data_IF_652634864802
#
_entry.id   IF_652634864802
#
_cell.length_a   1.000
_cell.length_b   1.000
_cell.length_c   1.000
_cell.angle_alpha   90.00
_cell.angle_beta   90.00
_cell.angle_gamma   90.00
#
_symmetry.space_group_name_H-M   'P 1'
#
loop_
_entity.id
_entity.type
_entity.pdbx_description
1 polymer ?
#
# COMPACT_ATOMS: atom_id res chain seq x y z
N UNK A 1 5.53 26.21 0.98
CA UNK A 1 5.66 24.71 1.42
C UNK A 1 6.92 24.23 1.83
N UNK A 2 7.97 24.00 2.54
CA UNK A 2 9.29 23.55 3.01
C UNK A 2 9.19 22.15 1.71
N UNK A 3 10.38 22.41 1.70
CA UNK A 3 11.37 21.04 0.44
C UNK A 3 11.04 19.58 0.97
N UNK A 4 10.84 19.57 2.04
CA UNK A 4 10.48 18.17 2.84
C UNK A 4 9.07 18.15 3.05
N UNK A 5 8.12 18.80 3.04
CA UNK A 5 6.99 18.74 3.14
C UNK A 5 6.48 18.24 1.42
N UNK A 6 7.17 19.02 0.72
CA UNK A 6 7.05 18.92 -0.84
C UNK A 6 7.38 17.62 -1.55
N UNK A 7 8.29 16.82 -0.64
CA UNK A 7 9.54 15.35 -1.15
C UNK A 7 8.15 14.80 -0.36
N UNK A 8 7.79 14.44 0.51
CA UNK A 8 6.61 13.92 0.89
C UNK A 8 5.15 13.86 0.08
N UNK A 9 4.83 15.04 0.32
CA UNK A 9 3.21 14.85 -0.87
C UNK A 9 3.73 14.67 -2.44
N UNK A 10 5.01 14.57 -3.16
CA UNK A 10 4.93 13.78 -3.82
C UNK A 10 5.14 12.04 -3.57
N UNK A 11 5.66 11.87 -2.94
CA UNK A 11 5.86 10.09 -2.58
C UNK A 11 4.77 9.82 -2.02
N UNK A 12 3.42 10.37 -1.54
CA UNK A 12 2.36 9.89 -1.10
C UNK A 12 1.19 9.73 -2.76
N UNK A 13 1.88 11.29 -3.60
CA UNK A 13 0.75 11.36 -4.50
C UNK A 13 1.22 10.33 -6.07
N UNK A 14 2.25 9.72 -5.57
CA UNK A 14 2.88 8.87 -6.45
C UNK A 14 2.46 7.05 -6.26
N UNK A 15 2.62 6.76 -5.06
CA UNK A 15 1.85 5.87 -4.28
C UNK A 15 0.18 5.68 -4.62
N UNK A 16 -0.52 6.93 -4.63
CA UNK A 16 -1.99 7.04 -4.97
C UNK A 16 -1.96 6.81 -6.26
N UNK A 17 -1.38 7.04 -7.59
CA UNK A 17 -1.46 6.79 -8.74
C UNK A 17 -0.81 5.66 -9.05
N UNK A 18 0.30 5.15 -8.52
CA UNK A 18 0.44 3.65 -8.13
C UNK A 18 -0.24 2.51 -8.35
N UNK A 19 -1.54 2.94 -7.02
CA UNK A 19 -2.20 2.06 -6.70
C UNK A 19 -3.22 1.85 -7.53
N UNK A 20 -3.68 3.65 -7.97
CA UNK A 20 -4.88 3.56 -9.20
C UNK A 20 -4.84 2.66 -10.65
N UNK A 21 -3.84 2.70 -10.90
CA UNK A 21 -3.16 1.78 -12.36
C UNK A 21 -3.31 0.39 -12.00
N UNK A 22 -3.27 0.07 -10.79
CA UNK A 22 -3.42 -1.33 -10.36
C UNK A 22 -4.98 -1.44 -10.05
N UNK A 23 -5.59 -0.68 -10.21
CA UNK A 23 -7.43 -0.49 -9.94
C UNK A 23 -7.67 -0.25 -8.46
N UNK A 24 -6.63 -0.01 -7.67
CA UNK A 24 -6.76 0.08 -6.20
C UNK A 24 -7.49 0.97 -6.39
N UNK A 25 -8.47 1.34 -5.70
CA UNK A 25 -8.95 3.24 -4.98
C UNK A 25 -8.46 4.03 -4.41
N UNK A 26 -7.21 4.45 -4.38
CA UNK A 26 -6.40 4.67 -3.48
C UNK A 26 -6.34 6.07 -3.49
N UNK A 27 -6.46 6.81 -2.19
CA UNK A 27 -6.54 8.62 -2.17
C UNK A 27 -6.04 8.52 -0.97
N UNK A 28 -5.51 10.19 -0.81
CA UNK A 28 -4.90 10.67 0.65
C UNK A 28 -6.09 11.39 1.36
N UNK A 29 -5.89 10.86 2.31
CA UNK A 29 -7.40 11.03 3.60
C UNK A 29 -7.28 12.56 4.05
N UNK A 30 -8.18 13.07 4.12
CA UNK A 30 -7.91 15.22 4.24
C UNK A 30 -7.41 14.55 6.05
N UNK A 31 -6.58 15.61 6.56
CA UNK A 31 -6.37 16.05 7.62
C UNK A 31 -7.18 16.47 8.40
N UNK A 32 -8.30 15.60 9.47
CA UNK A 32 -9.14 15.22 9.91
C UNK A 32 -8.94 15.64 11.37
N UNK A 33 -8.24 16.53 11.62
CA UNK A 33 -8.06 17.03 13.27
C UNK A 33 -7.33 16.23 13.82
N UNK A 34 -7.24 15.59 14.94
CA UNK A 34 -6.05 15.44 16.18
C UNK A 34 -6.37 13.45 15.91
N UNK A 35 -6.75 13.06 15.02
CA UNK A 35 -6.90 11.80 14.53
C UNK A 35 -6.45 11.55 13.15
N UNK A 36 -4.55 11.03 13.48
CA UNK A 36 -4.45 10.89 12.57
C UNK A 36 -4.31 9.59 11.70
N UNK A 37 -5.23 9.40 10.81
CA UNK A 37 -5.13 8.03 9.95
C UNK A 37 -4.41 7.35 9.19
N UNK A 38 -3.09 8.06 8.98
CA UNK A 38 -2.32 7.46 7.23
C UNK A 38 -2.22 8.39 6.72
N UNK A 39 -1.55 8.10 5.74
CA UNK A 39 -0.78 8.77 4.34
C UNK A 39 -1.98 8.75 3.00
N UNK A 40 -2.22 7.31 3.33
CA UNK A 40 -3.29 6.48 2.26
C UNK A 40 -3.79 5.86 2.48
N UNK A 41 -5.72 6.31 1.96
CA UNK A 41 -6.62 5.61 2.39
C UNK A 41 -6.82 4.49 1.36
N UNK A 42 -8.16 3.74 1.13
CA UNK A 42 -8.92 2.93 0.06
C UNK A 42 -8.10 1.84 -0.42
N UNK A 43 -7.20 1.52 0.75
CA UNK A 43 -6.38 0.01 0.89
C UNK A 43 -6.87 -1.01 1.36
N UNK A 44 -7.90 -1.01 1.97
CA UNK A 44 -8.75 -1.80 2.76
C UNK A 44 -7.78 -3.09 2.45
N UNK A 45 -7.66 -4.24 3.41
CA UNK A 45 -8.22 -3.91 5.49
C UNK A 45 -6.30 -2.88 5.13
N UNK A 46 -6.05 -2.50 4.83
CA UNK A 46 -4.87 -1.69 5.51
C UNK A 46 -4.92 -0.39 5.60
N UNK A 47 -4.28 0.57 6.81
CA UNK A 47 -3.77 1.88 6.91
C UNK A 47 -2.38 1.76 6.07
N UNK A 48 -2.19 3.00 5.19
CA UNK A 48 -0.84 3.02 4.45
C UNK A 48 -0.17 4.97 5.15
N UNK A 49 1.65 4.55 5.53
CA UNK A 49 2.19 5.27 6.08
C UNK A 49 3.12 5.27 5.03
N UNK A 50 3.34 6.53 4.69
CA UNK A 50 4.62 6.80 3.34
C UNK A 50 5.66 7.63 3.93
N UNK A 51 7.13 7.11 3.96
CA UNK A 51 8.36 7.55 4.47
C UNK A 51 9.31 7.57 2.96
N UNK A 52 9.78 8.65 2.60
CA UNK A 52 10.64 9.18 1.46
C UNK A 52 11.84 9.61 2.36
N UNK A 53 12.56 8.62 2.60
CA UNK A 53 13.75 9.25 3.57
C UNK A 53 15.43 8.93 3.23
N UNK A 54 16.49 9.34 3.44
CA UNK A 54 17.66 9.28 3.26
C UNK A 54 17.95 7.85 3.69
N UNK A 55 17.51 7.70 5.02
CA UNK A 55 17.86 7.02 6.19
C UNK A 55 16.75 5.98 6.17
N UNK A 56 16.78 4.86 5.39
CA UNK A 56 15.69 3.70 5.20
C UNK A 56 15.74 2.81 6.61
N UNK A 57 16.18 2.65 7.63
CA UNK A 57 16.37 2.34 8.79
C UNK A 57 15.37 2.83 9.33
N UNK A 58 15.42 4.05 9.48
CA UNK A 58 15.11 5.20 10.05
C UNK A 58 13.57 5.49 9.52
N UNK A 59 13.48 5.24 8.26
CA UNK A 59 12.00 5.34 7.94
C UNK A 59 11.12 3.72 8.01
N UNK A 60 11.85 2.64 8.07
CA UNK A 60 11.14 1.98 8.02
C UNK A 60 10.44 1.70 9.51
N UNK A 61 11.69 1.93 10.57
CA UNK A 61 11.34 2.04 12.24
C UNK A 61 10.16 3.13 12.55
N UNK A 62 10.23 4.80 11.98
CA UNK A 62 9.32 5.60 12.37
C UNK A 62 8.21 4.90 11.73
N UNK A 63 8.02 4.53 9.99
CA UNK A 63 6.70 4.24 9.22
C UNK A 63 5.91 2.84 10.09
N UNK A 64 6.63 2.34 10.63
CA UNK A 64 6.06 0.89 11.37
C UNK A 64 5.38 1.24 12.50
N UNK A 65 5.83 2.42 13.32
CA UNK A 65 5.37 3.04 14.76
C UNK A 65 4.49 4.06 14.58
N UNK A 66 4.41 4.62 13.47
CA UNK A 66 3.09 5.51 13.19
C UNK A 66 2.41 4.42 12.90
N UNK A 67 2.24 3.80 12.10
CA UNK A 67 1.01 3.07 11.13
C UNK A 67 0.44 1.98 12.11
N UNK A 68 1.06 1.75 13.01
CA UNK A 68 0.23 0.63 14.03
C UNK A 68 -0.69 1.26 15.09
N UNK A 69 -0.11 2.64 15.24
CA UNK A 69 -0.73 3.51 15.96
C UNK A 69 -2.09 3.95 14.68
N UNK A 70 -1.85 4.35 14.09
CA UNK A 70 -3.01 5.08 13.10
C UNK A 70 -3.85 4.03 11.84
N UNK A 71 -3.38 2.66 12.41
CA UNK A 71 -4.70 1.86 11.90
C UNK A 71 -5.62 1.60 12.83
N UNK A 72 -5.23 1.61 14.10
CA UNK A 72 -6.68 1.70 14.69
C UNK A 72 -7.43 2.96 14.65
N UNK A 73 -6.55 4.18 14.50
CA UNK A 73 -7.29 5.31 14.24
C UNK A 73 -8.63 4.99 12.72
N UNK A 74 -7.62 4.18 12.12
CA UNK A 74 -8.45 3.66 10.47
C UNK A 74 -9.38 3.45 10.81
N UNK A 75 -9.58 2.09 11.71
CA UNK A 75 -9.81 0.84 11.99
C UNK A 75 -10.07 0.02 10.77
N UNK A 76 -8.44 -0.02 10.72
CA UNK A 76 -7.84 -1.29 9.59
C UNK A 76 -7.36 -2.33 10.70
N UNK A 77 -7.44 -3.59 9.65
CA UNK A 77 -6.84 -4.84 10.66
C UNK A 77 -5.38 -4.79 10.48
N UNK A 78 -5.02 -3.99 9.25
CA UNK A 78 -3.20 -4.18 8.81
C UNK A 78 -2.65 -2.76 8.91
N UNK A 79 -1.25 -2.38 9.11
CA UNK A 79 -0.66 -1.55 8.70
C UNK A 79 0.22 -1.68 8.06
N UNK A 80 0.75 -0.93 6.73
CA UNK A 80 2.05 -0.94 5.86
C UNK A 80 2.73 0.60 5.93
N UNK A 81 4.02 0.56 6.00
CA UNK A 81 4.51 1.14 5.88
C UNK A 81 5.55 1.29 4.20
N UNK A 82 4.96 2.47 3.47
CA UNK A 82 5.59 2.50 2.02
C UNK A 82 7.13 3.52 2.00
N UNK A 83 8.06 2.46 2.32
CA UNK A 83 9.52 3.43 1.81
C UNK A 83 10.20 3.10 0.63
N UNK A 84 10.86 4.04 0.38
CA UNK A 84 11.43 3.93 -1.04
C UNK A 84 12.82 4.69 -0.89
N UNK A 85 13.98 4.28 -1.92
CA UNK A 85 15.09 4.52 -1.97
C UNK A 85 14.87 6.38 -2.39
N UNK A 86 15.77 7.58 -1.89
CA UNK A 86 15.80 8.38 -3.09
C UNK A 86 15.84 7.95 -4.35
N UNK A 87 14.66 8.70 -5.59
CA UNK A 87 15.18 8.54 -6.89
C UNK A 87 14.98 7.40 -7.46
N UNK A 88 14.58 6.17 -6.76
CA UNK A 88 14.00 4.86 -7.33
C UNK A 88 12.34 5.43 -7.82
N UNK A 89 11.78 4.53 -8.42
CA UNK A 89 10.66 4.65 -9.18
C UNK A 89 9.76 4.12 -7.78
N UNK A 90 7.88 4.12 -7.98
CA UNK A 90 7.33 3.98 -7.42
C UNK A 90 7.40 2.17 -6.92
N UNK A 91 7.18 1.23 -8.24
CA UNK A 91 7.23 -0.23 -7.75
C UNK A 91 8.40 -0.79 -7.50
N UNK A 92 9.37 0.29 -7.54
CA UNK A 92 10.77 -0.33 -6.50
C UNK A 92 11.01 0.15 -5.09
N UNK A 93 9.42 0.44 -4.04
CA UNK A 93 9.25 0.95 -3.19
C UNK A 93 9.49 -0.34 -2.53
N UNK A 94 9.25 -0.53 -1.03
CA UNK A 94 9.24 -1.33 -0.21
C UNK A 94 7.87 -1.27 0.67
N UNK A 95 7.25 -1.76 0.59
CA UNK A 95 5.61 -2.37 1.54
C UNK A 95 6.23 -3.26 2.79
N UNK A 96 6.46 -2.50 3.94
CA UNK A 96 7.51 -3.46 4.99
C UNK A 96 5.73 -3.33 5.76
N UNK A 97 5.90 -4.41 6.24
CA UNK A 97 5.18 -4.54 7.87
C UNK A 97 5.97 -5.95 8.50
N UNK A 98 5.38 -5.42 10.08
CA UNK A 98 6.03 -6.55 11.29
C UNK A 98 5.83 -8.13 10.67
N UNK A 99 6.67 -9.31 11.16
CA UNK A 99 6.30 -10.54 10.60
C UNK A 99 4.99 -10.94 10.95
N UNK A 100 4.70 -10.13 12.53
CA UNK A 100 3.35 -10.63 13.12
C UNK A 100 2.28 -10.48 12.16
N UNK A 101 2.25 -8.84 11.33
CA UNK A 101 0.79 -8.61 10.42
C UNK A 101 1.35 -9.69 9.67
N UNK A 102 2.41 -10.03 8.91
CA UNK A 102 2.72 -10.73 7.58
C UNK A 102 1.95 -12.27 8.22
N UNK A 103 2.18 -12.49 8.92
CA UNK A 103 1.81 -13.97 9.59
C UNK A 103 -0.21 -14.04 9.38
N UNK A 104 -0.63 -12.72 10.34
CA UNK A 104 -1.82 -12.53 10.02
C UNK A 104 -2.66 -12.40 8.23
N UNK A 105 -1.97 -11.41 8.07
CA UNK A 105 -2.05 -11.40 6.87
C UNK A 105 -2.09 -12.91 5.59
N UNK A 106 -1.33 -13.83 5.39
CA UNK A 106 -1.30 -14.69 4.97
C UNK A 106 -2.11 -15.64 5.48
N UNK A 107 -2.43 -15.73 6.57
CA UNK A 107 -3.64 -16.54 7.39
C UNK A 107 -5.03 -16.61 7.02
N UNK A 108 -5.19 -15.23 6.87
CA UNK A 108 -6.74 -14.13 5.92
C UNK A 108 -6.56 -14.81 4.11
N UNK A 109 -5.46 -14.17 4.18
CA UNK A 109 -5.46 -14.82 2.15
C UNK A 109 -5.61 -16.39 2.28
N UNK A 110 -4.90 -17.37 2.71
CA UNK A 110 -5.03 -18.97 3.17
C UNK A 110 -6.71 -19.30 3.20
N UNK A 111 -7.20 -18.78 3.94
CA UNK A 111 -8.80 -18.74 4.73
C UNK A 111 -9.60 -18.68 3.66
N UNK A 112 -9.68 -17.12 2.60
CA UNK A 112 -10.07 -16.41 1.89
C UNK A 112 -10.09 -17.83 0.48
N UNK A 113 -8.69 -17.92 0.15
CA UNK A 113 -8.86 -18.50 -0.85
C UNK A 113 -9.60 -20.00 -0.99
N UNK A 114 -9.29 -20.80 0.51
CA UNK A 114 -9.75 -22.26 0.60
C UNK A 114 -11.35 -21.81 0.92
N UNK A 115 -11.99 -20.78 1.33
CA UNK A 115 -13.54 -20.48 1.48
C UNK A 115 -13.88 -20.35 -0.21
N UNK A 116 -13.07 -19.36 -1.35
CA UNK A 116 -13.64 -19.14 -2.47
C UNK A 116 -13.79 -20.80 -3.23
N UNK A 117 -12.64 -21.22 -3.01
CA UNK A 117 -12.37 -22.62 -3.57
C UNK A 117 -13.39 -23.73 -3.48
N UNK A 118 -14.22 -23.80 -1.93
CA UNK A 118 -15.02 -24.61 -1.90
C UNK A 118 -16.58 -23.73 -2.32
N UNK A 119 -16.73 -22.51 -2.10
CA UNK A 119 -17.94 -22.03 -3.10
C UNK A 119 -18.18 -21.76 -4.21
N UNK A 120 -16.78 -21.11 -5.07
CA UNK A 120 -16.87 -21.08 -6.18
C UNK A 120 -15.57 -21.61 -6.85
N UNK A 121 -15.74 -22.65 -7.63
CA UNK A 121 -14.30 -23.20 -7.44
C UNK A 121 -13.84 -22.72 -8.89
N UNK A 122 -14.70 -22.86 -9.81
CA UNK A 122 -14.29 -22.10 -11.22
C UNK A 122 -14.20 -20.74 -11.34
N UNK A 123 -14.62 -19.66 -10.56
CA UNK A 123 -14.54 -18.59 -9.99
C UNK A 123 -12.62 -18.35 -9.40
N UNK A 124 -12.90 -19.55 -8.33
CA UNK A 124 -10.94 -19.91 -8.29
C UNK A 124 -10.10 -19.70 -9.17
N UNK A 125 -10.40 -21.02 -9.91
CA UNK A 125 -9.80 -21.22 -10.97
C UNK A 125 -8.93 -20.28 -11.83
N UNK A 126 -10.32 -19.54 -12.23
CA UNK A 126 -9.80 -18.01 -13.13
C UNK A 126 -9.37 -17.05 -12.59
N UNK A 127 -9.17 -17.05 -11.27
CA UNK A 127 -8.57 -15.66 -10.48
C UNK A 127 -6.96 -16.49 -10.23
N UNK A 128 -6.58 -17.86 -9.70
CA UNK A 128 -5.54 -18.22 -10.45
C UNK A 128 -4.49 -17.55 -11.29
N UNK A 129 -5.15 -17.73 -12.15
CA UNK A 129 -4.77 -17.95 -13.98
C UNK A 129 -4.34 -15.96 -14.00
N UNK A 130 -5.22 -14.70 -13.31
CA UNK A 130 -4.80 -13.79 -13.29
C UNK A 130 -4.08 -13.13 -12.86
N UNK A 131 -3.53 -13.80 -11.09
CA UNK A 131 -2.28 -13.86 -10.99
C UNK A 131 -0.93 -14.03 -11.12
N UNK A 132 -0.98 -14.64 -12.58
CA UNK A 132 -0.01 -14.78 -13.55
C UNK A 132 0.55 -13.75 -14.37
N UNK A 133 -0.51 -12.98 -15.09
CA UNK A 133 -0.75 -11.75 -15.48
C UNK A 133 -0.39 -10.31 -14.91
N UNK A 134 -0.58 -10.24 -13.32
CA UNK A 134 -0.32 -9.84 -12.94
C UNK A 134 1.22 -9.43 -12.48
N UNK A 135 2.16 -10.91 -12.20
CA UNK A 135 3.36 -11.01 -12.35
C UNK A 135 3.86 -10.15 -13.51
N UNK A 136 3.52 -10.15 -14.96
CA UNK A 136 3.94 -9.66 -15.81
C UNK A 136 3.87 -7.89 -16.34
N UNK A 137 2.96 -7.61 -14.99
CA UNK A 137 2.12 -6.26 -15.48
C UNK A 137 3.53 -5.13 -15.00
N UNK A 138 3.90 -4.06 -15.86
CA UNK A 138 4.56 -2.95 -15.13
C UNK A 138 3.46 -2.22 -15.05
N UNK A 139 3.62 -2.08 -13.31
CA UNK A 139 2.57 -1.04 -13.14
C UNK A 139 3.13 0.65 -13.07
N UNK A 140 4.81 0.67 -13.12
CA UNK A 140 5.20 1.61 -13.06
C UNK A 140 5.26 2.91 -14.50
N UNK A 141 4.63 1.68 -15.49
CA UNK A 141 4.65 2.12 -16.58
C UNK A 141 3.05 2.45 -17.03
N UNK A 142 1.87 1.88 -16.60
CA UNK A 142 0.68 1.68 -15.81
C UNK A 142 0.64 3.44 -15.05
N UNK A 143 1.28 3.28 -14.19
CA UNK A 143 0.87 4.85 -13.18
C UNK A 143 1.61 5.93 -14.12
N UNK A 144 2.42 5.74 -15.00
CA UNK A 144 2.82 7.01 -15.77
C UNK A 144 1.65 7.17 -16.85
N UNK A 145 1.41 5.93 -17.53
CA UNK A 145 0.14 6.82 -18.52
C UNK A 145 -1.21 7.61 -17.65
N UNK A 146 -1.15 7.27 -16.54
CA UNK A 146 -2.53 8.04 -15.78
C UNK A 146 -2.29 9.78 -15.16
N UNK A 147 -0.50 9.73 -15.96
CA UNK A 147 -0.38 11.02 -15.16
C UNK A 147 -0.88 12.03 -16.86
N UNK A 148 -0.84 11.92 -17.96
CA UNK A 148 -1.24 12.57 -19.54
C UNK A 148 -2.75 12.83 -19.70
N UNK A 149 -3.83 12.54 -18.77
CA UNK A 149 -5.03 12.89 -18.36
C UNK A 149 -5.02 13.56 -17.84
#
# INVERSE_FOLDING_TARGET
>A
MSANKAKGTRWETALVRFFRAATIRAFRPAQEGFRDVGDLGGLDPFAGQAKDWANWQAAIREGLDGVEKQRLHARQDYGVAFVKRARASTGRGYAVMTVATFVRLLLRLRRAEAALAEAAPDTAALLRGFAEEDLQADFDALAKALREE
#
